data_IF_622717757952
#
_entry.id   IF_622717757952
#
_cell.length_a   1.000
_cell.length_b   1.000
_cell.length_c   1.000
_cell.angle_alpha   90.00
_cell.angle_beta   90.00
_cell.angle_gamma   90.00
#
_symmetry.space_group_name_H-M   'P 1'
#
loop_
_entity.id
_entity.type
_entity.pdbx_description
1 polymer ?
#
# COMPACT_ATOMS: atom_id res chain seq x y z
N UNK A 1 -22.15 2.71 -27.50
CA UNK A 1 -22.17 3.09 -27.20
C UNK A 1 -21.86 2.86 -26.63
N UNK A 2 -21.69 2.39 -26.93
CA UNK A 2 -20.44 2.96 -26.53
C UNK A 2 -19.83 2.70 -25.14
N UNK A 3 -20.00 2.56 -25.10
CA UNK A 3 -18.58 2.39 -24.39
C UNK A 3 -18.00 2.66 -23.56
N UNK A 4 -17.94 2.62 -23.16
CA UNK A 4 -17.51 3.19 -22.69
C UNK A 4 -16.79 2.62 -22.02
N UNK A 5 -16.13 2.54 -21.91
CA UNK A 5 -15.15 2.59 -21.32
C UNK A 5 -14.36 2.52 -20.74
N UNK A 6 -14.68 3.14 -20.24
CA UNK A 6 -13.50 3.00 -20.20
C UNK A 6 -13.18 3.05 -18.81
N UNK A 7 -13.01 3.09 -18.69
CA UNK A 7 -12.72 3.38 -17.83
C UNK A 7 -11.41 2.55 -17.35
N UNK A 8 -11.06 2.18 -17.76
CA UNK A 8 -10.33 1.39 -17.39
C UNK A 8 -9.40 1.81 -17.25
N UNK A 9 -9.19 2.43 -16.73
CA UNK A 9 -8.08 2.99 -16.23
C UNK A 9 -7.88 2.97 -14.53
N UNK A 10 -9.47 3.09 -14.28
CA UNK A 10 -9.49 2.90 -12.69
C UNK A 10 -9.92 1.62 -12.12
N UNK A 11 -9.89 0.89 -13.64
CA UNK A 11 -9.84 -1.03 -13.24
C UNK A 11 -8.72 -1.13 -12.79
N UNK A 12 -7.44 -0.76 -13.19
CA UNK A 12 -5.88 -1.43 -13.12
C UNK A 12 -6.21 -1.29 -11.28
N UNK A 13 -6.16 -2.43 -10.94
CA UNK A 13 -6.03 -3.41 -9.50
C UNK A 13 -5.61 -4.40 -9.44
N UNK A 14 -4.65 -4.88 -8.51
CA UNK A 14 -3.65 -5.56 -8.29
C UNK A 14 -3.55 -5.83 -6.69
N UNK A 15 -4.36 -7.39 -6.17
CA UNK A 15 -3.91 -7.41 -4.62
C UNK A 15 -3.42 -8.81 -4.99
N UNK A 16 -2.77 -9.01 -3.64
CA UNK A 16 -2.20 -10.29 -3.03
C UNK A 16 -1.75 -10.07 -1.27
N UNK A 17 -2.17 -11.54 -1.09
CA UNK A 17 -1.70 -11.88 0.08
C UNK A 17 -0.62 -12.69 0.74
N UNK A 18 -0.18 -12.12 1.78
CA UNK A 18 0.93 -12.88 1.93
C UNK A 18 0.95 -13.29 3.71
N UNK A 19 2.16 -13.85 4.29
CA UNK A 19 2.03 -14.28 5.51
C UNK A 19 2.48 -12.82 6.23
N UNK A 20 2.49 -12.43 7.46
CA UNK A 20 2.96 -11.26 8.00
C UNK A 20 4.22 -11.47 8.55
N UNK A 21 5.47 -12.38 8.04
CA UNK A 21 6.69 -12.39 8.18
C UNK A 21 7.51 -11.23 7.56
N UNK A 22 8.60 -11.50 8.09
CA UNK A 22 10.13 -9.98 7.85
C UNK A 22 10.11 -10.50 5.74
N UNK A 23 9.90 -11.67 5.86
CA UNK A 23 10.61 -11.88 4.32
C UNK A 23 9.58 -11.68 3.61
N UNK A 24 8.34 -11.58 4.17
CA UNK A 24 7.40 -11.21 2.91
C UNK A 24 7.62 -9.36 2.25
N UNK A 25 8.15 -8.60 3.04
CA UNK A 25 8.59 -7.79 2.80
C UNK A 25 9.31 -8.03 1.27
N UNK A 26 10.25 -8.35 1.26
CA UNK A 26 11.10 -8.79 -0.02
C UNK A 26 10.03 -9.00 -1.14
N UNK A 27 9.26 -9.81 -0.93
CA UNK A 27 8.25 -10.27 -2.03
C UNK A 27 7.36 -9.50 -2.10
N UNK A 28 6.55 -8.45 -1.03
CA UNK A 28 5.78 -7.46 -1.33
C UNK A 28 6.28 -6.98 -2.29
N UNK A 29 7.14 -6.49 -2.72
CA UNK A 29 8.52 -5.35 -2.99
C UNK A 29 8.18 -5.34 -4.32
N UNK A 30 8.64 -6.98 -4.94
CA UNK A 30 8.68 -7.53 -5.92
C UNK A 30 7.30 -7.63 -6.83
N UNK A 31 6.38 -8.37 -5.96
CA UNK A 31 5.35 -8.41 -7.00
C UNK A 31 4.47 -6.94 -6.72
N UNK A 32 5.02 -5.78 -6.45
CA UNK A 32 4.12 -4.62 -6.78
C UNK A 32 5.28 -3.91 -8.13
N UNK A 33 6.36 -4.01 -7.71
CA UNK A 33 7.44 -3.83 -9.11
C UNK A 33 6.84 -4.46 -9.98
N UNK A 34 6.86 -5.56 -9.85
CA UNK A 34 6.21 -6.70 -11.42
C UNK A 34 5.36 -5.99 -12.01
N UNK A 35 4.27 -5.68 -10.85
CA UNK A 35 2.90 -5.26 -11.47
C UNK A 35 3.23 -3.95 -12.32
N UNK A 36 3.71 -3.05 -11.87
CA UNK A 36 3.78 -1.61 -12.02
C UNK A 36 4.35 -1.43 -13.54
N UNK A 37 5.59 -2.53 -13.35
CA UNK A 37 6.19 -2.88 -14.66
C UNK A 37 5.00 -3.10 -16.11
N UNK A 38 4.68 -3.85 -15.38
CA UNK A 38 3.13 -4.66 -16.50
C UNK A 38 2.18 -3.35 -17.03
N UNK A 39 2.03 -2.77 -16.15
CA UNK A 39 1.10 -1.41 -16.54
C UNK A 39 1.78 -0.45 -16.81
N UNK A 40 3.02 -0.52 -17.37
CA UNK A 40 3.63 0.69 -17.38
C UNK A 40 4.25 2.29 -16.62
N UNK A 41 4.06 1.76 -15.80
CA UNK A 41 4.39 3.09 -15.24
C UNK A 41 6.46 3.17 -15.57
N UNK A 42 6.70 4.28 -15.32
CA UNK A 42 7.70 4.60 -15.11
C UNK A 42 8.97 4.57 -14.15
N UNK A 43 9.94 4.35 -14.00
CA UNK A 43 10.93 4.32 -12.81
C UNK A 43 10.77 4.96 -12.00
N UNK A 44 10.22 6.26 -11.85
CA UNK A 44 10.41 7.35 -10.83
C UNK A 44 8.83 6.49 -9.66
N UNK A 45 8.02 6.39 -10.32
CA UNK A 45 6.83 6.01 -9.79
C UNK A 45 7.02 4.46 -9.22
N UNK A 46 7.69 3.87 -10.02
CA UNK A 46 8.07 2.34 -9.58
C UNK A 46 9.00 2.45 -8.23
N UNK A 47 9.73 3.19 -8.18
CA UNK A 47 11.08 3.63 -7.04
C UNK A 47 9.80 4.21 -6.20
N UNK A 48 9.42 4.82 -6.27
CA UNK A 48 8.24 5.56 -5.18
C UNK A 48 7.55 4.30 -4.99
N UNK A 49 6.54 3.82 -5.54
CA UNK A 49 5.87 2.75 -4.62
C UNK A 49 6.66 1.72 -3.77
N UNK A 50 7.16 1.20 -4.32
CA UNK A 50 8.21 0.26 -4.02
C UNK A 50 8.72 0.96 -2.21
N UNK A 51 9.13 1.48 -2.21
CA UNK A 51 9.66 2.23 -1.01
C UNK A 51 8.48 2.10 -0.29
N UNK A 52 7.49 2.89 -0.99
CA UNK A 52 5.70 2.95 0.31
C UNK A 52 5.52 1.34 0.65
N UNK A 53 5.54 0.38 -0.39
CA UNK A 53 5.18 -0.83 0.03
C UNK A 53 5.68 -1.28 0.82
N UNK A 54 7.10 -1.21 0.90
CA UNK A 54 8.28 -1.79 1.68
C UNK A 54 7.74 -0.69 3.36
N UNK A 55 7.59 0.22 2.84
CA UNK A 55 7.48 0.73 4.27
C UNK A 55 5.49 0.41 5.16
N UNK A 56 4.81 0.01 4.15
CA UNK A 56 3.35 -0.44 5.04
C UNK A 56 3.40 -1.79 4.91
N UNK A 57 4.40 -2.64 4.67
CA UNK A 57 4.39 -3.73 4.49
C UNK A 57 4.83 -4.41 5.85
N UNK A 58 6.43 -3.27 5.92
CA UNK A 58 6.92 -3.56 7.45
C UNK A 58 6.11 -3.05 8.48
N UNK A 59 5.26 -2.09 8.49
CA UNK A 59 4.17 -1.03 9.52
C UNK A 59 3.29 -2.55 9.56
N UNK A 60 3.10 -3.53 9.00
CA UNK A 60 2.23 -4.21 9.34
C UNK A 60 2.74 -5.77 9.84
N UNK A 61 3.98 -6.19 9.54
CA UNK A 61 4.63 -7.19 9.90
C UNK A 61 5.02 -6.75 11.59
N UNK A 62 5.36 -5.60 11.77
CA UNK A 62 5.95 -5.37 12.87
C UNK A 62 5.15 -5.15 13.99
N UNK A 63 4.13 -4.39 13.30
CA UNK A 63 3.06 -3.65 14.54
C UNK A 63 1.90 -5.01 14.45
N UNK A 64 1.66 -5.81 14.14
CA UNK A 64 -0.08 -6.33 14.30
C UNK A 64 0.49 -7.95 14.70
N UNK A 65 -0.41 -8.45 15.30
CA UNK A 65 -1.19 -9.82 15.12
C UNK A 65 -1.17 -10.38 14.50
N UNK A 66 -1.75 -10.00 13.29
CA UNK A 66 -2.47 -10.99 12.25
C UNK A 66 -1.64 -11.71 11.65
N UNK A 67 -1.99 -12.80 11.21
CA UNK A 67 -1.27 -13.71 10.45
C UNK A 67 -0.48 -13.58 9.35
N UNK A 68 -1.61 -12.48 8.09
CA UNK A 68 -1.25 -12.29 7.31
C UNK A 68 -1.58 -11.15 6.42
N UNK A 69 -1.23 -10.47 5.92
CA UNK A 69 -1.79 -9.41 5.22
C UNK A 69 -2.67 -9.30 3.77
N UNK A 70 -2.79 -8.44 3.52
CA UNK A 70 -3.46 -8.04 1.95
C UNK A 70 -2.80 -6.63 1.71
N UNK A 71 -2.05 -6.29 0.48
CA UNK A 71 -1.37 -5.80 -0.18
C UNK A 71 -2.13 -5.18 -1.23
N UNK A 72 -2.79 -4.20 -1.74
CA UNK A 72 -3.57 -3.52 -3.08
C UNK A 72 -2.85 -2.59 -3.55
N UNK A 73 -2.78 -2.93 -4.65
CA UNK A 73 -2.45 -1.48 -5.77
C UNK A 73 -3.47 -1.33 -6.53
N UNK A 74 -4.13 0.62 -6.81
CA UNK A 74 -4.90 0.85 -7.36
C UNK A 74 -4.75 1.80 -8.18
N UNK A 75 -4.99 2.08 -9.30
CA UNK A 75 -4.45 2.60 -10.51
C UNK A 75 -5.85 3.53 -11.00
N UNK A 76 -5.58 4.75 -10.78
CA UNK A 76 -6.50 5.47 -11.41
C UNK A 76 -6.21 6.83 -12.38
N UNK A 77 -6.43 7.57 -12.61
CA UNK A 77 -6.07 8.50 -13.54
C UNK A 77 -4.98 9.55 -13.01
N UNK A 78 -5.38 9.74 -11.76
CA UNK A 78 -4.49 10.92 -11.53
C UNK A 78 -3.66 10.19 -10.29
N UNK A 79 -3.82 9.44 -9.69
CA UNK A 79 -3.42 8.69 -8.45
C UNK A 79 -3.22 7.30 -8.79
N UNK A 80 -2.51 6.61 -7.34
CA UNK A 80 -1.87 5.57 -7.26
C UNK A 80 -2.33 5.28 -6.03
N UNK A 81 -2.66 4.47 -5.68
CA UNK A 81 -2.80 3.80 -4.05
C UNK A 81 -2.78 2.70 -3.50
N UNK A 82 -1.81 3.13 -2.74
CA UNK A 82 -1.72 1.55 -2.11
C UNK A 82 -2.46 1.29 -0.44
N UNK A 83 -2.14 -0.05 -0.65
CA UNK A 83 -3.16 0.08 0.97
C UNK A 83 -2.45 -1.41 1.15
N UNK A 84 -2.46 -1.65 2.49
CA UNK A 84 -1.99 -3.29 3.66
C UNK A 84 -2.93 -2.91 3.98
N UNK A 85 -4.00 -4.23 4.55
CA UNK A 85 -4.67 -4.36 5.26
C UNK A 85 -4.69 -5.71 6.27
N UNK A 86 -4.59 -5.77 7.27
CA UNK A 86 -4.64 -6.53 8.44
C UNK A 86 -5.27 -7.11 9.09
N UNK A 87 -5.60 -8.21 9.60
CA UNK A 87 -6.38 -8.43 11.07
C UNK A 87 -6.54 -7.34 11.94
N UNK A 88 -5.41 -7.62 12.69
CA UNK A 88 -5.12 -6.69 13.69
C UNK A 88 -5.19 -7.65 14.57
N UNK A 89 -5.97 -8.21 14.87
CA UNK A 89 -5.91 -9.71 15.96
C UNK A 89 -5.96 -9.06 17.07
N UNK A 90 -6.56 -9.52 18.59
CA UNK A 90 -6.57 -9.11 19.33
C UNK A 90 -6.14 -7.96 20.30
N UNK A 91 -4.84 -7.61 19.50
CA UNK A 91 -3.79 -6.81 20.12
C UNK A 91 -3.71 -5.57 19.13
N UNK A 92 -4.76 -5.31 18.10
CA UNK A 92 -4.94 -4.27 17.28
C UNK A 92 -4.49 -2.88 17.84
N UNK A 93 -5.03 -2.55 18.94
CA UNK A 93 -4.44 -0.95 19.35
C UNK A 93 -3.03 -0.82 19.63
N UNK A 94 -2.15 -1.77 19.73
CA UNK A 94 -1.11 -1.41 19.97
C UNK A 94 -0.14 -1.01 18.85
N UNK A 95 -0.37 -1.27 17.36
CA UNK A 95 -0.03 -0.09 16.65
C UNK A 95 0.00 1.78 17.15
N UNK A 96 -1.16 1.88 17.85
CA UNK A 96 -0.92 3.50 18.21
C UNK A 96 -0.25 3.80 19.57
N UNK A 97 0.07 2.58 20.30
CA UNK A 97 1.07 2.35 21.69
C UNK A 97 2.41 2.33 20.86
N UNK A 98 2.82 1.21 20.81
CA UNK A 98 3.84 1.44 20.46
C UNK A 98 4.47 1.68 19.67
N UNK A 99 3.78 1.89 18.67
CA UNK A 99 5.06 2.14 17.33
C UNK A 99 4.82 3.85 17.16
N UNK A 100 4.21 4.30 17.90
CA UNK A 100 4.23 5.30 17.97
C UNK A 100 5.60 6.61 17.23
N UNK A 101 6.76 5.84 17.74
CA UNK A 101 8.01 6.46 17.17
C UNK A 101 8.44 5.70 16.20
N UNK A 102 8.11 4.16 16.38
CA UNK A 102 8.66 3.52 15.06
C UNK A 102 7.77 3.57 13.99
N UNK A 103 6.51 4.00 14.14
CA UNK A 103 5.94 3.99 12.78
C UNK A 103 6.27 5.55 12.51
N UNK A 104 6.56 6.05 13.38
CA UNK A 104 6.60 7.76 12.90
C UNK A 104 7.77 7.70 11.89
N UNK A 105 8.70 6.31 12.33
CA UNK A 105 10.26 6.42 10.99
C UNK A 105 9.55 6.74 9.98
N UNK A 106 8.87 5.40 9.69
CA UNK A 106 8.47 4.49 8.36
C UNK A 106 7.56 5.68 7.61
N UNK A 107 6.54 6.15 8.43
CA UNK A 107 5.32 6.69 8.24
C UNK A 107 5.43 8.21 7.58
N UNK A 108 7.16 8.57 8.15
CA UNK A 108 7.86 9.71 7.68
C UNK A 108 8.11 9.91 6.34
N UNK A 109 8.42 8.41 5.80
CA UNK A 109 8.86 8.58 4.54
C UNK A 109 7.76 8.49 3.67
N UNK A 110 6.56 7.94 3.94
CA UNK A 110 5.42 7.88 3.32
C UNK A 110 4.47 9.18 2.96
N UNK A 111 5.05 9.86 4.75
CA UNK A 111 4.32 11.54 4.51
C UNK A 111 5.16 12.44 3.72
N UNK A 112 6.08 11.50 3.11
CA UNK A 112 7.48 12.48 2.60
C UNK A 112 7.17 12.14 1.03
N UNK A 113 6.67 11.48 0.66
CA UNK A 113 6.66 10.83 -0.54
C UNK A 113 5.35 10.80 -1.25
N UNK A 114 4.48 11.07 -0.64
CA UNK A 114 2.64 10.75 -0.77
C UNK A 114 1.85 11.96 -0.87
N UNK A 115 1.08 11.96 -1.26
CA UNK A 115 0.46 12.98 -1.43
C UNK A 115 -0.56 13.04 -0.13
N UNK A 116 -1.03 11.80 0.31
CA UNK A 116 -1.70 11.42 1.25
C UNK A 116 -1.26 9.96 1.61
N UNK A 117 -1.96 9.89 2.99
CA UNK A 117 -2.24 8.53 3.70
C UNK A 117 -2.94 8.57 5.00
N UNK A 118 -3.44 7.55 5.38
CA UNK A 118 -3.90 7.25 6.31
C UNK A 118 -4.06 5.65 7.18
N UNK A 119 -4.47 6.00 8.36
CA UNK A 119 -4.96 4.73 9.20
C UNK A 119 -6.78 4.21 9.40
N UNK A 120 -7.28 3.55 8.72
CA UNK A 120 -7.76 3.24 9.19
C UNK A 120 -8.36 1.76 9.82
N UNK A 121 -9.56 2.09 10.72
CA UNK A 121 -10.09 0.40 11.27
C UNK A 121 -11.11 -0.31 10.50
N UNK A 122 -11.65 -1.13 10.28
CA UNK A 122 -12.40 -1.17 9.40
C UNK A 122 -13.42 -2.77 10.71
N UNK A 123 -14.32 -2.59 10.27
CA UNK A 123 -15.27 -3.81 10.36
C UNK A 123 -15.44 -3.59 12.02
N UNK A 124 -15.49 -4.64 12.98
CA UNK A 124 -15.54 -4.28 14.32
C UNK A 124 -14.36 -3.89 14.66
N UNK A 125 -13.23 -2.86 14.30
CA UNK A 125 -12.25 -2.66 15.01
C UNK A 125 -11.01 -3.51 14.92
N UNK A 126 -10.86 -4.82 14.44
CA UNK A 126 -9.67 -5.34 14.55
C UNK A 126 -9.00 -5.33 13.45
N UNK A 127 -9.35 -5.03 12.14
CA UNK A 127 -9.11 -5.36 10.80
C UNK A 127 -7.90 -3.38 11.19
N UNK A 128 -7.24 -3.46 10.18
CA UNK A 128 -6.82 -2.02 9.49
C UNK A 128 -6.34 -2.27 8.54
N UNK A 129 -6.35 -0.71 7.84
CA UNK A 129 -6.12 -0.47 6.41
C UNK A 129 -5.00 0.54 6.62
N UNK A 130 -3.78 0.95 6.58
CA UNK A 130 -2.77 1.57 6.42
C UNK A 130 -2.53 1.85 4.78
N UNK A 131 -2.96 3.35 4.17
CA UNK A 131 -3.03 3.20 2.84
C UNK A 131 -2.46 4.90 2.29
N UNK A 132 -1.79 4.66 1.44
CA UNK A 132 -0.98 6.14 0.53
C UNK A 132 -1.64 6.07 -1.08
N UNK A 133 -1.69 7.71 -0.84
CA UNK A 133 -1.87 8.21 -2.47
C UNK A 133 -0.79 8.33 -3.16
N UNK A 134 -0.39 8.30 -4.24
CA UNK A 134 0.79 9.20 -4.69
C UNK A 134 0.13 9.86 -5.99
N UNK A 135 0.44 11.26 -6.42
CA UNK A 135 0.19 11.74 -7.54
C UNK A 135 0.39 11.40 -8.39
N UNK A 136 -0.45 10.53 -9.53
CA UNK A 136 0.46 10.14 -10.81
C UNK A 136 0.73 10.06 -11.79
N UNK A 137 1.62 10.85 -12.80
CA UNK A 137 1.57 11.43 -13.43
C UNK A 137 0.95 11.42 -14.50
N UNK A 138 -0.05 10.90 -14.48
CA UNK A 138 -0.25 11.10 -15.80
C UNK A 138 0.30 11.77 -16.32
N UNK A 139 1.08 12.42 -16.63
CA UNK A 139 1.43 12.59 -16.80
C UNK A 139 2.48 12.13 -17.53
N UNK A 140 2.78 11.44 -17.51
CA UNK A 140 3.87 11.25 -18.29
C UNK A 140 3.76 10.44 -18.65
N UNK A 141 3.85 10.65 -19.21
CA UNK A 141 4.09 9.92 -19.94
C UNK A 141 5.21 9.20 -19.88
N UNK A 142 5.59 8.69 -18.56
CA UNK A 142 6.27 8.54 -18.74
C UNK A 142 6.62 7.05 -19.03
#
# INVERSE_FOLDING_TARGET
MPQRPRPRIDERRFAFELPAHTESVARARRLAEERLILWGCGTDVRDTVVLVVSELVTNAVVHTASARFVCELREGEERLRISVRDEGGPAGPRIRDCGAEERGRGLILVDALCSAWGADRTGHGTAQVVWAELAHGMAEPC
#
